data_IF_737193228056
#
_entry.id   IF_737193228056
#
_cell.length_a   1.000
_cell.length_b   1.000
_cell.length_c   1.000
_cell.angle_alpha   90.00
_cell.angle_beta   90.00
_cell.angle_gamma   90.00
#
_symmetry.space_group_name_H-M   'P 1'
#
loop_
_entity.id
_entity.type
_entity.pdbx_description
1 polymer ?
#
# COMPACT_ATOMS: atom_id res chain seq x y z
N UNK A 1 -1.95 -38.09 -22.65
CA UNK A 1 -0.98 -36.67 -22.31
C UNK A 1 -0.23 -36.80 -23.29
N UNK A 2 0.47 -35.64 -23.54
CA UNK A 2 1.79 -35.13 -24.29
C UNK A 2 1.98 -34.20 -23.39
N UNK A 3 3.56 -33.82 -23.19
CA UNK A 3 4.08 -33.17 -22.53
C UNK A 3 4.91 -31.75 -23.33
N UNK A 4 4.49 -30.78 -23.12
CA UNK A 4 4.49 -29.66 -23.87
C UNK A 4 5.75 -28.78 -23.55
N UNK A 5 6.54 -29.34 -22.40
CA UNK A 5 7.51 -27.89 -21.57
C UNK A 5 8.93 -27.72 -22.88
N UNK A 6 9.41 -28.72 -23.56
CA UNK A 6 10.10 -28.29 -24.55
C UNK A 6 9.53 -26.98 -26.07
N UNK A 7 8.47 -26.61 -25.57
CA UNK A 7 7.72 -25.62 -26.54
C UNK A 7 7.82 -24.36 -25.21
N UNK A 8 8.37 -23.60 -26.74
CA UNK A 8 8.42 -21.71 -26.19
C UNK A 8 7.15 -21.31 -25.84
N UNK A 9 6.72 -20.14 -25.14
CA UNK A 9 5.32 -19.48 -24.73
C UNK A 9 5.03 -18.85 -25.91
N UNK A 10 4.05 -18.48 -25.88
CA UNK A 10 3.27 -18.15 -27.30
C UNK A 10 2.13 -18.39 -28.38
N UNK A 11 1.69 -18.27 -29.41
CA UNK A 11 1.18 -19.10 -30.65
C UNK A 11 1.57 -20.35 -30.91
N UNK A 12 0.56 -21.62 -30.51
CA UNK A 12 1.04 -23.00 -30.84
C UNK A 12 -0.10 -23.34 -31.88
N UNK A 13 0.36 -24.33 -33.02
CA UNK A 13 -0.80 -24.85 -33.48
C UNK A 13 -0.43 -26.62 -33.31
N UNK A 14 -1.81 -27.22 -33.34
CA UNK A 14 -1.83 -28.40 -32.79
C UNK A 14 -2.58 -28.90 -33.78
N UNK A 15 -1.48 -29.77 -34.90
CA UNK A 15 -2.25 -30.52 -36.26
C UNK A 15 -2.50 -32.24 -36.36
N UNK A 16 -3.37 -32.28 -35.99
CA UNK A 16 -3.83 -33.89 -36.01
C UNK A 16 -4.43 -34.41 -38.03
N UNK A 17 -3.33 -35.53 -37.95
CA UNK A 17 -3.71 -35.99 -39.21
C UNK A 17 -3.76 -37.49 -39.13
N UNK A 18 -4.99 -38.28 -39.47
CA UNK A 18 -5.15 -39.46 -39.72
C UNK A 18 -4.51 -40.00 -40.85
N UNK A 19 -4.86 -41.29 -40.89
CA UNK A 19 -4.01 -42.05 -42.08
C UNK A 19 -5.02 -43.60 -42.05
N UNK A 20 -5.80 -44.08 -43.17
CA UNK A 20 -6.25 -45.14 -43.07
C UNK A 20 -5.04 -46.51 -43.57
N UNK A 21 -5.07 -47.69 -43.42
CA UNK A 21 -4.40 -48.56 -44.01
C UNK A 21 -4.40 -49.00 -45.47
N UNK A 22 -4.80 -48.46 -45.80
CA UNK A 22 -5.44 -48.24 -47.38
C UNK A 22 -4.11 -47.39 -47.97
N UNK A 23 -3.77 -45.99 -46.80
CA UNK A 23 -3.14 -44.79 -47.25
C UNK A 23 -4.27 -43.76 -48.14
N UNK A 24 -5.52 -43.74 -47.13
CA UNK A 24 -5.98 -42.17 -47.08
C UNK A 24 -5.80 -41.16 -46.17
N UNK A 25 -5.72 -40.39 -46.40
CA UNK A 25 -5.53 -39.60 -45.14
C UNK A 25 -6.33 -38.21 -45.25
N UNK A 26 -6.63 -37.47 -43.91
CA UNK A 26 -7.40 -36.66 -43.91
C UNK A 26 -6.57 -35.87 -42.38
N UNK A 27 -6.26 -34.22 -42.70
CA UNK A 27 -6.28 -33.61 -41.34
C UNK A 27 -6.74 -32.34 -41.11
N UNK A 28 -6.65 -32.29 -39.56
CA UNK A 28 -7.46 -30.95 -38.94
C UNK A 28 -6.61 -30.35 -38.11
N UNK A 29 -6.55 -28.76 -37.79
CA UNK A 29 -5.68 -28.31 -37.56
C UNK A 29 -6.20 -27.28 -36.18
N UNK A 30 -5.97 -26.85 -34.75
CA UNK A 30 -6.42 -26.20 -34.20
C UNK A 30 -4.79 -25.28 -33.63
N UNK A 31 -5.33 -23.35 -33.20
CA UNK A 31 -4.72 -22.85 -32.56
C UNK A 31 -5.07 -22.45 -31.48
N UNK A 32 -4.24 -22.64 -30.86
CA UNK A 32 -3.88 -21.96 -28.84
C UNK A 32 -2.90 -20.90 -28.88
N UNK A 33 -2.66 -20.59 -27.60
CA UNK A 33 -2.02 -20.47 -26.64
C UNK A 33 -1.08 -20.36 -25.42
N UNK A 34 0.25 -20.70 -25.62
CA UNK A 34 0.96 -21.29 -24.67
C UNK A 34 1.36 -20.18 -23.72
N UNK A 35 1.03 -20.19 -22.42
CA UNK A 35 1.48 -19.10 -21.16
C UNK A 35 2.03 -19.74 -20.18
N UNK A 36 2.78 -19.55 -19.53
CA UNK A 36 3.65 -20.17 -18.37
C UNK A 36 4.11 -19.32 -17.41
N UNK A 37 4.41 -17.73 -17.87
CA UNK A 37 4.91 -16.87 -17.54
C UNK A 37 3.75 -15.71 -16.74
N UNK A 38 4.58 -15.28 -15.66
CA UNK A 38 3.34 -14.28 -15.22
C UNK A 38 4.10 -12.91 -15.05
N UNK A 39 4.01 -11.65 -15.56
CA UNK A 39 4.89 -10.10 -15.16
C UNK A 39 4.98 -10.25 -13.91
N UNK A 40 5.85 -9.13 -13.49
CA UNK A 40 6.14 -8.51 -12.06
C UNK A 40 5.20 -7.63 -11.55
N UNK A 41 4.41 -7.73 -10.33
CA UNK A 41 4.01 -6.98 -9.62
C UNK A 41 4.86 -6.23 -8.83
N UNK A 42 4.30 -4.78 -8.43
CA UNK A 42 4.88 -3.70 -7.76
C UNK A 42 3.87 -3.40 -6.75
N UNK A 43 3.67 -2.79 -5.59
CA UNK A 43 3.14 -1.50 -4.81
C UNK A 43 4.07 -0.46 -4.36
N UNK A 44 3.47 0.92 -5.02
CA UNK A 44 4.15 1.92 -4.90
C UNK A 44 4.08 2.60 -3.27
N UNK A 45 5.47 3.46 -3.27
CA UNK A 45 5.79 3.88 -2.06
C UNK A 45 5.86 5.60 -2.13
N UNK A 46 5.82 6.33 -0.95
CA UNK A 46 4.99 5.80 0.75
C UNK A 46 4.35 5.44 0.71
N UNK A 47 3.26 3.94 1.39
CA UNK A 47 2.04 3.90 2.09
C UNK A 47 1.53 5.25 2.94
N UNK A 48 0.38 5.60 2.85
CA UNK A 48 -0.19 6.22 3.54
C UNK A 48 0.31 7.70 3.05
N UNK A 49 0.43 8.29 2.05
CA UNK A 49 1.46 9.22 1.75
C UNK A 49 2.63 9.65 2.06
N UNK A 50 3.41 9.23 3.38
CA UNK A 50 4.09 9.52 3.75
C UNK A 50 5.23 8.51 4.66
N UNK A 51 4.69 6.83 4.75
CA UNK A 51 4.92 6.17 5.10
C UNK A 51 4.59 5.85 6.92
N UNK A 52 3.96 6.55 7.25
CA UNK A 52 3.43 6.56 8.60
C UNK A 52 1.73 6.43 8.32
N UNK A 53 1.23 5.59 8.80
CA UNK A 53 -0.68 5.50 8.74
C UNK A 53 -0.60 5.46 9.91
N UNK A 54 -1.64 6.80 10.21
CA UNK A 54 -2.12 7.37 11.69
C UNK A 54 -3.76 7.44 11.63
N UNK A 55 -3.78 7.33 12.97
CA UNK A 55 -5.56 7.14 13.23
C UNK A 55 -6.66 7.67 12.19
N UNK A 56 -6.69 8.47 11.86
CA UNK A 56 -7.38 9.63 10.90
C UNK A 56 -7.33 8.69 9.43
N UNK A 57 -6.50 8.17 9.06
CA UNK A 57 -6.34 7.38 7.35
C UNK A 57 -6.64 5.76 7.50
N UNK A 58 -6.54 4.97 8.96
CA UNK A 58 -6.91 3.95 8.80
C UNK A 58 -8.05 3.17 8.05
N UNK A 59 -9.52 3.99 8.29
CA UNK A 59 -10.35 3.64 7.53
C UNK A 59 -10.56 3.29 6.07
N UNK A 60 -9.38 3.62 5.20
CA UNK A 60 -9.34 3.71 3.75
C UNK A 60 -8.29 4.39 3.22
N UNK A 61 -6.70 3.18 3.64
CA UNK A 61 -6.01 3.34 2.51
C UNK A 61 -5.55 3.01 1.24
N UNK A 62 -5.99 3.98 0.46
CA UNK A 62 -5.29 3.88 -0.73
C UNK A 62 -4.06 3.50 -1.12
N UNK A 63 -3.90 2.09 -1.98
CA UNK A 63 -2.80 1.33 -2.52
C UNK A 63 -2.94 1.69 -3.70
N UNK A 64 -1.53 1.73 -4.52
CA UNK A 64 -1.38 1.57 -5.84
C UNK A 64 -0.19 0.88 -6.38
N UNK A 65 0.09 0.61 -7.60
CA UNK A 65 1.39 0.27 -8.05
C UNK A 65 0.97 -0.66 -9.38
N UNK A 66 2.10 -1.33 -10.22
CA UNK A 66 1.69 -2.10 -11.14
C UNK A 66 2.16 -3.21 -11.45
N UNK A 67 1.53 -4.04 -12.41
CA UNK A 67 0.99 -5.49 -12.45
C UNK A 67 1.04 -5.55 -14.38
N UNK A 68 0.81 -6.60 -15.11
CA UNK A 68 0.41 -7.35 -16.16
C UNK A 68 -0.74 -6.50 -16.34
N UNK A 69 -1.49 -5.97 -17.65
CA UNK A 69 -2.65 -5.19 -18.26
C UNK A 69 -3.46 -6.65 -17.82
N UNK A 70 -4.50 -6.19 -17.21
CA UNK A 70 -5.72 -7.26 -17.33
C UNK A 70 -5.43 -8.38 -15.93
N UNK A 71 -3.98 -8.26 -15.60
CA UNK A 71 -4.28 -9.60 -14.32
C UNK A 71 -4.87 -8.42 -13.26
N UNK A 72 -5.02 -10.04 -12.11
CA UNK A 72 -5.75 -9.55 -10.70
C UNK A 72 -4.74 -9.87 -9.66
N UNK A 73 -4.74 -8.41 -8.92
CA UNK A 73 -3.95 -8.49 -7.57
C UNK A 73 -5.20 -8.27 -6.83
N UNK A 74 -4.48 -9.57 -5.56
CA UNK A 74 -4.63 -9.99 -4.14
C UNK A 74 -3.75 -9.00 -3.52
N UNK A 75 -4.45 -7.59 -2.51
CA UNK A 75 -3.76 -7.09 -2.02
C UNK A 75 -4.30 -7.46 -0.25
N UNK A 76 -3.38 -7.12 0.25
CA UNK A 76 -3.42 -6.99 1.96
C UNK A 76 -2.49 -6.66 2.78
N UNK A 77 -2.90 -6.42 4.10
CA UNK A 77 -2.40 -5.56 4.48
C UNK A 77 -1.72 -6.92 6.40
N UNK A 78 -0.84 -6.45 7.23
CA UNK A 78 -0.83 -7.00 8.31
C UNK A 78 -0.03 -6.15 9.15
N UNK A 79 -0.54 -5.70 10.88
CA UNK A 79 0.38 -4.93 11.59
C UNK A 79 1.04 -6.06 12.55
N UNK A 80 1.79 -5.65 13.49
CA UNK A 80 2.99 -6.23 14.05
C UNK A 80 1.67 -7.17 15.07
N UNK A 81 1.13 -7.31 15.37
CA UNK A 81 -0.15 -7.82 16.40
C UNK A 81 -0.50 -8.91 15.21
N UNK A 82 -0.45 -9.49 14.28
CA UNK A 82 -1.06 -10.35 12.78
C UNK A 82 -2.65 -9.77 12.64
N UNK A 83 -2.99 -8.47 12.81
CA UNK A 83 -3.94 -8.28 12.20
C UNK A 83 -4.19 -8.40 10.74
N UNK A 84 -4.89 -8.62 9.84
CA UNK A 84 -5.13 -8.66 8.69
C UNK A 84 -5.82 -7.52 8.22
N UNK A 85 -5.66 -6.69 7.01
CA UNK A 85 -6.65 -6.16 6.31
C UNK A 85 -6.76 -6.50 4.99
N UNK A 86 -7.89 -6.88 4.56
CA UNK A 86 -8.24 -7.45 2.91
C UNK A 86 -8.32 -8.70 3.08
N UNK A 87 -8.29 -10.10 2.21
CA UNK A 87 -7.77 -9.55 1.09
C UNK A 87 -8.43 -9.24 0.53
N UNK A 88 -8.23 -7.67 -0.68
CA UNK A 88 -8.92 -7.25 -2.27
C UNK A 88 -8.52 -7.47 -3.44
N UNK A 89 -9.33 -7.60 -3.67
CA UNK A 89 -9.14 -8.28 -5.36
C UNK A 89 -9.07 -7.22 -6.42
N UNK A 90 -8.48 -6.71 -7.01
CA UNK A 90 -8.26 -5.82 -7.92
C UNK A 90 -7.99 -6.19 -9.54
N UNK A 91 -8.34 -5.17 -10.69
CA UNK A 91 -8.01 -5.70 -11.74
C UNK A 91 -6.66 -4.50 -12.43
N UNK A 92 -5.72 -5.23 -12.80
CA UNK A 92 -4.85 -3.59 -13.19
C UNK A 92 -5.28 -3.10 -14.72
N UNK A 93 -5.32 -1.97 -14.79
CA UNK A 93 -5.94 -1.34 -16.23
C UNK A 93 -5.12 -1.54 -17.39
N UNK A 94 -5.39 -1.44 -18.60
CA UNK A 94 -4.68 -1.69 -19.75
C UNK A 94 -3.19 -0.99 -19.90
N UNK A 95 -2.85 -0.22 -19.09
CA UNK A 95 -1.69 -0.05 -18.95
C UNK A 95 -0.60 -0.19 -17.62
N UNK A 96 -1.52 -1.29 -17.20
CA UNK A 96 -0.64 -1.90 -15.54
C UNK A 96 -1.05 -1.14 -14.57
N UNK A 97 -2.12 -0.26 -14.36
CA UNK A 97 -2.04 0.61 -13.20
C UNK A 97 -2.59 -0.17 -12.33
N UNK A 98 -2.72 -0.52 -10.97
CA UNK A 98 -3.99 -1.06 -10.39
C UNK A 98 -4.33 -0.10 -9.14
N UNK A 99 -5.20 0.39 -8.01
CA UNK A 99 -5.78 0.80 -7.16
C UNK A 99 -5.98 0.05 -6.22
N UNK A 100 -6.25 -0.80 -5.29
CA UNK A 100 -6.83 -0.75 -3.76
C UNK A 100 -7.07 0.09 -2.92
N UNK A 101 -7.95 -0.03 -1.81
CA UNK A 101 -8.69 0.76 -1.00
C UNK A 101 -8.77 -0.52 0.33
N UNK A 102 -7.71 -0.58 1.24
CA UNK A 102 -8.09 -1.20 2.58
C UNK A 102 -8.48 -0.56 3.57
N UNK A 103 -9.20 -0.89 4.71
CA UNK A 103 -9.66 -0.52 5.64
C UNK A 103 -8.76 -1.23 6.87
N UNK A 104 -7.76 -0.22 7.68
CA UNK A 104 -6.91 -1.12 8.55
C UNK A 104 -7.26 -0.77 9.45
N UNK A 105 -8.68 -0.46 10.41
CA UNK A 105 -9.23 -0.37 11.49
C UNK A 105 -8.89 -1.52 12.23
N UNK A 106 -8.32 -1.17 13.53
CA UNK A 106 -7.93 -1.77 14.31
C UNK A 106 -6.52 -2.22 14.62
N UNK A 107 -5.81 -1.81 13.53
CA UNK A 107 -4.01 -2.01 13.36
C UNK A 107 -3.48 -1.37 14.74
N UNK A 108 -2.23 -2.04 14.94
CA UNK A 108 -1.89 -1.29 16.27
C UNK A 108 -0.43 -0.50 15.64
N UNK A 109 -0.26 0.40 17.00
CA UNK A 109 1.13 0.93 16.30
C UNK A 109 2.46 0.03 16.81
N UNK A 110 3.55 0.48 15.46
CA UNK A 110 4.79 -0.36 15.28
C UNK A 110 4.50 -0.87 13.65
N UNK A 111 5.64 -1.65 13.30
CA UNK A 111 5.69 -2.14 11.87
C UNK A 111 4.84 -2.57 11.87
N UNK A 112 4.34 -2.25 10.09
CA UNK A 112 3.35 -3.31 9.12
C UNK A 112 3.74 -3.17 7.96
N UNK A 113 3.18 -4.13 7.14
CA UNK A 113 3.65 -4.69 6.05
C UNK A 113 2.50 -4.67 4.87
N UNK A 114 2.16 -4.01 3.35
CA UNK A 114 1.24 -4.71 2.49
C UNK A 114 1.80 -5.43 1.65
N UNK A 115 1.08 -6.42 1.36
CA UNK A 115 1.21 -7.47 0.92
C UNK A 115 0.45 -7.58 -0.75
N UNK A 116 1.12 -7.75 -2.20
CA UNK A 116 0.46 -8.06 -3.04
C UNK A 116 0.76 -8.87 -4.12
N UNK A 117 -0.09 -10.11 -4.35
CA UNK A 117 0.19 -11.13 -5.40
C UNK A 117 -0.85 -10.84 -6.44
N UNK A 118 0.07 -11.28 -7.87
CA UNK A 118 -0.47 -11.41 -9.10
C UNK A 118 -1.06 -12.61 -9.52
N UNK A 119 -2.15 -12.61 -10.39
CA UNK A 119 -2.28 -13.63 -11.05
C UNK A 119 -3.19 -13.24 -12.43
N UNK A 120 -2.33 -13.70 -13.64
CA UNK A 120 -2.32 -13.24 -14.63
C UNK A 120 -3.71 -13.82 -15.88
N UNK A 121 -4.12 -13.58 -16.67
CA UNK A 121 -5.46 -14.02 -17.66
C UNK A 121 -5.30 -15.68 -18.12
N UNK A 122 -3.47 -15.77 -18.21
CA UNK A 122 -3.50 -17.53 -18.15
C UNK A 122 -3.63 -18.56 -16.43
N UNK A 123 -3.71 -17.99 -15.94
CA UNK A 123 -3.82 -18.29 -14.46
C UNK A 123 -2.40 -18.63 -13.62
N UNK A 124 -1.92 -18.32 -14.40
CA UNK A 124 -0.13 -18.13 -13.70
C UNK A 124 0.06 -16.88 -12.40
N UNK A 125 0.44 -17.54 -11.33
CA UNK A 125 0.45 -16.50 -9.94
C UNK A 125 1.65 -16.14 -9.32
N UNK A 126 1.97 -14.91 -9.59
CA UNK A 126 3.52 -14.54 -9.22
C UNK A 126 3.96 -14.52 -7.95
N UNK A 127 4.98 -14.68 -7.29
CA UNK A 127 5.28 -14.35 -6.11
C UNK A 127 4.83 -12.93 -5.31
N UNK A 128 4.90 -13.35 -3.89
CA UNK A 128 4.56 -12.14 -3.44
C UNK A 128 5.36 -10.69 -3.03
N UNK A 129 4.81 -9.99 -3.16
CA UNK A 129 5.62 -8.62 -3.08
C UNK A 129 5.45 -7.86 -2.07
N UNK A 130 6.13 -7.22 -1.11
CA UNK A 130 5.97 -6.50 0.33
C UNK A 130 6.57 -4.96 0.30
N UNK A 131 5.70 -4.43 0.98
CA UNK A 131 6.13 -3.08 1.21
C UNK A 131 5.98 -2.68 2.72
N UNK A 132 7.36 -2.36 3.56
CA UNK A 132 6.60 -2.01 4.87
C UNK A 132 6.69 -0.13 5.00
N UNK A 133 5.51 -0.50 6.11
CA UNK A 133 5.08 1.01 6.86
C UNK A 133 4.84 1.15 8.28
N UNK A 134 5.07 2.11 8.68
CA UNK A 134 4.81 2.14 10.67
C UNK A 134 3.47 2.83 10.49
N UNK A 135 2.56 2.14 11.55
CA UNK A 135 1.68 2.65 12.20
C UNK A 135 1.79 3.14 12.92
N UNK A 136 1.37 4.65 13.62
CA UNK A 136 1.55 5.82 14.32
C UNK A 136 0.05 6.54 14.67
N UNK A 137 -0.61 5.91 15.48
CA UNK A 137 -2.38 6.05 16.05
C UNK A 137 -2.37 7.34 16.98
N UNK A 138 -0.67 7.66 17.41
CA UNK A 138 -1.00 8.21 18.72
C UNK A 138 -0.71 9.98 18.33
N UNK A 139 -1.57 11.10 17.50
CA UNK A 139 -1.22 11.98 17.50
C UNK A 139 -1.47 12.75 18.68
N UNK A 140 -0.26 13.32 18.84
CA UNK A 140 0.27 14.09 19.70
C UNK A 140 -0.26 15.68 19.72
N UNK A 141 -1.60 16.45 19.64
CA UNK A 141 -1.89 17.73 19.69
C UNK A 141 -1.16 18.22 20.56
N UNK A 142 -0.77 19.58 19.90
CA UNK A 142 -0.23 20.85 20.54
C UNK A 142 -0.91 22.43 19.99
N UNK A 143 -1.39 22.51 20.59
CA UNK A 143 -1.84 24.31 20.15
C UNK A 143 -1.66 25.16 21.40
N UNK A 144 -1.43 26.35 21.24
CA UNK A 144 -0.87 27.73 22.06
C UNK A 144 -2.13 28.27 22.06
N UNK A 145 -2.57 28.69 23.17
CA UNK A 145 -3.39 29.96 23.44
C UNK A 145 -3.13 31.14 23.02
N UNK A 146 -3.87 32.11 22.66
CA UNK A 146 -3.28 33.49 22.35
C UNK A 146 -3.24 33.80 23.73
N UNK A 147 -1.59 34.76 24.17
CA UNK A 147 -1.36 35.39 25.42
C UNK A 147 -1.71 36.41 25.24
N UNK A 148 -2.92 36.81 26.46
CA UNK A 148 -3.84 37.51 26.41
C UNK A 148 -4.74 37.94 25.24
N UNK A 149 -4.65 39.44 24.94
CA UNK A 149 -5.14 39.63 23.56
C UNK A 149 -4.16 39.92 22.41
N UNK A 150 -2.85 39.13 22.41
CA UNK A 150 -2.28 38.75 21.52
C UNK A 150 -0.92 40.15 21.45
N UNK A 151 -1.36 41.49 22.71
CA UNK A 151 -0.21 42.29 23.10
C UNK A 151 -0.06 41.86 25.01
N UNK A 152 1.29 41.86 25.10
CA UNK A 152 1.65 42.28 26.91
C UNK A 152 2.39 44.03 26.69
N UNK A 153 1.20 44.33 27.81
CA UNK A 153 1.93 45.83 27.91
C UNK A 153 2.13 45.62 29.52
N UNK A 154 2.56 47.20 29.72
CA UNK A 154 3.13 47.21 31.44
C UNK A 154 2.32 46.80 32.47
N UNK A 155 0.93 46.29 32.18
CA UNK A 155 0.01 45.83 33.89
C UNK A 155 0.38 44.64 33.64
N UNK A 156 0.34 44.03 32.20
CA UNK A 156 0.66 42.03 31.98
C UNK A 156 1.89 41.92 32.41
N UNK A 157 3.07 42.28 31.89
CA UNK A 157 4.34 42.12 31.76
C UNK A 157 4.67 41.16 33.06
N UNK A 158 4.48 41.19 34.31
CA UNK A 158 4.78 40.94 35.58
C UNK A 158 3.94 39.59 35.85
N UNK A 159 3.05 39.08 35.14
CA UNK A 159 2.28 38.13 35.05
C UNK A 159 1.48 37.97 34.07
N UNK A 160 2.00 37.26 33.24
CA UNK A 160 1.57 36.69 31.53
C UNK A 160 0.94 35.40 32.04
N UNK A 161 -0.02 34.45 31.58
CA UNK A 161 -0.40 33.13 31.44
C UNK A 161 -0.31 32.96 29.83
N UNK A 162 0.37 31.58 30.19
CA UNK A 162 0.43 31.03 28.91
C UNK A 162 -0.22 29.92 28.89
N UNK A 163 -1.10 29.25 28.15
CA UNK A 163 -2.02 28.46 28.07
C UNK A 163 -2.62 27.50 26.49
N UNK A 164 -2.98 26.44 26.64
CA UNK A 164 -2.77 25.52 25.32
C UNK A 164 -3.56 24.46 25.47
N UNK A 165 -3.63 23.97 24.71
CA UNK A 165 -3.55 21.87 24.76
C UNK A 165 -2.62 21.32 23.97
N UNK A 166 -2.52 20.48 24.74
CA UNK A 166 -1.42 19.45 24.66
C UNK A 166 -2.15 17.86 25.29
N UNK A 167 -1.70 16.64 24.60
CA UNK A 167 -1.62 15.02 25.24
C UNK A 167 -1.23 15.27 26.58
N UNK A 168 -2.76 14.86 27.60
CA UNK A 168 -1.85 14.63 29.22
C UNK A 168 -0.49 14.14 29.43
N UNK A 169 -0.07 14.16 30.33
CA UNK A 169 1.09 13.95 31.24
C UNK A 169 2.21 13.85 29.99
N UNK A 170 2.06 14.49 28.70
CA UNK A 170 3.48 14.75 27.88
C UNK A 170 4.06 16.12 28.87
N UNK A 171 5.36 16.29 28.44
CA UNK A 171 6.36 17.08 28.55
C UNK A 171 6.28 18.20 27.60
N UNK A 172 6.15 19.15 28.54
CA UNK A 172 6.13 20.65 27.54
C UNK A 172 7.31 21.67 27.85
N UNK A 173 8.37 21.89 27.01
CA UNK A 173 9.14 23.27 27.14
C UNK A 173 8.97 24.60 26.65
N UNK A 174 8.41 25.56 27.59
CA UNK A 174 8.01 26.90 27.01
C UNK A 174 9.84 27.57 27.28
N UNK A 175 9.82 27.81 25.70
CA UNK A 175 10.80 29.02 25.25
C UNK A 175 10.50 30.61 25.29
N UNK A 176 10.66 31.59 25.96
CA UNK A 176 10.22 32.84 25.63
C UNK A 176 11.83 33.41 25.16
N UNK A 177 11.30 34.32 24.04
CA UNK A 177 13.01 35.02 23.60
C UNK A 177 12.53 36.38 23.01
N UNK A 178 13.21 37.09 23.26
CA UNK A 178 13.55 38.46 22.56
C UNK A 178 14.78 38.36 21.53
N UNK A 179 15.58 37.33 20.95
CA UNK A 179 16.19 36.94 20.08
C UNK A 179 17.66 37.41 21.03
N UNK A 180 17.64 38.11 22.04
CA UNK A 180 19.12 37.76 22.70
C UNK A 180 18.93 36.99 24.16
N UNK A 181 17.43 37.23 25.22
CA UNK A 181 17.59 36.79 26.05
C UNK A 181 16.66 35.46 26.03
N UNK A 182 16.89 34.51 26.81
CA UNK A 182 16.02 33.91 26.69
C UNK A 182 15.43 33.15 28.16
N UNK A 183 13.80 33.15 28.14
CA UNK A 183 13.51 32.58 29.50
C UNK A 183 12.92 31.41 29.20
N UNK A 184 13.05 30.15 30.22
CA UNK A 184 12.77 28.80 30.04
C UNK A 184 11.32 28.58 31.34
N UNK A 185 10.01 28.40 30.70
CA UNK A 185 9.71 27.35 31.95
C UNK A 185 8.86 26.38 31.66
N UNK A 186 8.64 25.18 32.47
CA UNK A 186 8.37 23.67 32.45
C UNK A 186 6.89 23.67 33.29
#
# INVERSE_FOLDING_TARGET
>A
DTNLTSLEDGSITIDVVVTDPVGNTNSTSEETIKDTVVDSTSIDTPIADDGILSGSETAAVLLDGTAEPGSSIEVSATDTNGTIAGPTIVIADALGNWEATLNMTGFVDGPANVTAIETDLAGNTGLPVTESFTVDLDSIPLALDPVGDNIINNQEETNVVISGVGTPDSFVDITITDGTLILTAN
#
